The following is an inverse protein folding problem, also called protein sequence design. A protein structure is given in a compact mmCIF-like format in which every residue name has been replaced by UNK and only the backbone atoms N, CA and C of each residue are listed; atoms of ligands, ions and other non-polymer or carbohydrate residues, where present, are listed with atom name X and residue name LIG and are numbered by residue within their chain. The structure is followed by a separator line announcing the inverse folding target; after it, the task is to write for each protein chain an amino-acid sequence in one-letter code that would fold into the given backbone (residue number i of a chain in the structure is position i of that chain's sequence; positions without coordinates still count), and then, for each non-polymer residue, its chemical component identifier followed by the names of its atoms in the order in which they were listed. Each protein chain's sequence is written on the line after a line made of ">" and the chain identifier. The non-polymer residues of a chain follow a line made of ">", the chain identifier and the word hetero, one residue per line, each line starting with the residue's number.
data_IF_064147408332
#
_entry.id   IF_064147408332
#
_cell.length_a   1.000
_cell.length_b   1.000
_cell.length_c   1.000
_cell.angle_alpha   90.00
_cell.angle_beta   90.00
_cell.angle_gamma   90.00
#
_symmetry.space_group_name_H-M   'P 1'
#
loop_
_entity.id
_entity.type
_entity.pdbx_description
1 polymer ?
#
# COMPACT_ATOMS: atom_id res chain seq x y z
N UNK A 1 8.75 -7.16 7.66
CA UNK A 1 9.34 -7.71 6.75
C UNK A 1 9.08 -9.06 7.26
N UNK A 2 7.73 -9.84 6.67
CA UNK A 2 7.71 -11.24 6.78
C UNK A 2 7.89 -11.80 5.57
N UNK A 3 7.93 -10.89 4.32
CA UNK A 3 8.20 -12.06 3.21
C UNK A 3 9.22 -11.27 2.35
N UNK A 4 9.84 -10.20 2.88
CA UNK A 4 10.73 -9.24 2.39
C UNK A 4 12.13 -9.45 3.36
N UNK A 5 12.39 -10.13 4.28
CA UNK A 5 13.08 -10.16 5.19
C UNK A 5 13.59 -8.82 6.52
N UNK A 6 13.15 -7.84 5.85
CA UNK A 6 12.91 -6.51 6.59
C UNK A 6 12.04 -5.59 5.98
N UNK A 7 11.67 -4.36 6.73
CA UNK A 7 11.05 -3.71 6.82
C UNK A 7 10.86 -2.45 5.92
N UNK A 8 11.99 -2.24 5.35
CA UNK A 8 12.75 -2.14 4.06
C UNK A 8 13.44 -2.64 3.49
N UNK A 9 13.14 -3.59 2.61
CA UNK A 9 14.01 -4.74 2.12
C UNK A 9 15.25 -4.09 1.47
N UNK A 10 15.36 -2.74 0.89
CA UNK A 10 16.61 -2.05 0.67
C UNK A 10 17.64 -1.13 1.11
N UNK A 11 16.36 -1.16 2.61
CA UNK A 11 17.16 -0.17 3.75
C UNK A 11 16.68 1.44 3.79
N UNK A 12 16.03 1.71 2.25
CA UNK A 12 15.86 2.89 2.08
C UNK A 12 14.38 3.21 1.93
N UNK A 13 13.89 4.44 2.48
CA UNK A 13 12.85 4.94 2.81
C UNK A 13 12.13 5.45 1.17
N UNK A 14 13.21 5.41 0.18
CA UNK A 14 12.75 6.48 -1.50
C UNK A 14 14.03 5.30 -2.25
N UNK A 15 13.44 5.06 -3.20
CA UNK A 15 14.23 3.96 -4.22
C UNK A 15 13.63 5.02 -5.49
N UNK A 16 14.58 4.76 -6.86
CA UNK A 16 13.83 5.14 -8.16
C UNK A 16 13.85 3.85 -9.00
N UNK A 17 12.11 3.68 -9.68
CA UNK A 17 12.37 2.28 -10.48
C UNK A 17 11.70 2.94 -11.40
N UNK A 18 12.33 3.19 -12.78
CA UNK A 18 12.40 3.43 -14.30
C UNK A 18 11.46 5.05 -14.03
N UNK A 19 12.16 6.15 -13.49
CA UNK A 19 12.09 7.32 -13.14
C UNK A 19 11.24 8.07 -11.79
N UNK A 20 10.37 6.54 -11.24
CA UNK A 20 9.39 7.31 -10.54
C UNK A 20 9.96 7.03 -9.34
N UNK A 21 10.02 7.89 -8.36
CA UNK A 21 9.99 7.54 -6.64
C UNK A 21 9.18 6.59 -5.89
N UNK A 22 9.45 5.73 -5.07
CA UNK A 22 8.85 4.74 -4.87
C UNK A 22 9.17 3.68 -3.56
N UNK A 23 8.58 3.75 -2.25
CA UNK A 23 9.08 2.68 -1.62
C UNK A 23 8.62 1.48 -1.10
N UNK A 24 9.76 0.94 -1.04
CA UNK A 24 10.00 -0.51 -1.41
C UNK A 24 9.36 -1.04 0.04
N UNK A 25 8.29 -1.47 0.81
CA UNK A 25 7.92 -1.97 2.23
C UNK A 25 7.45 -2.98 2.36
N UNK A 26 7.57 -3.65 3.38
CA UNK A 26 6.30 -4.99 3.65
C UNK A 26 6.56 -4.57 5.50
N UNK A 27 5.40 -4.28 5.80
CA UNK A 27 5.09 -4.48 7.25
C UNK A 27 3.60 -5.60 7.34
N UNK A 28 3.97 -6.79 6.33
CA UNK A 28 2.62 -7.33 6.53
C UNK A 28 2.17 -7.79 5.30
N UNK A 29 2.58 -6.65 4.16
CA UNK A 29 2.05 -7.27 2.91
C UNK A 29 3.41 -6.53 1.86
N UNK A 30 3.96 -7.19 1.56
CA UNK A 30 4.83 -6.16 0.61
C UNK A 30 3.87 -4.84 -0.84
N UNK A 31 4.42 -4.32 -0.75
CA UNK A 31 4.05 -3.17 -0.96
C UNK A 31 4.69 -2.06 -1.61
N UNK A 32 4.60 -1.79 -3.15
CA UNK A 32 5.64 -0.70 -3.74
C UNK A 32 4.87 0.75 -3.78
N UNK A 33 4.96 1.57 -2.74
CA UNK A 33 4.23 3.11 -2.62
C UNK A 33 4.88 3.86 -3.43
N UNK A 34 3.80 4.57 -4.38
CA UNK A 34 4.14 5.80 -5.42
C UNK A 34 3.02 6.53 -5.30
N UNK A 35 3.63 8.14 -5.24
CA UNK A 35 2.71 8.69 -5.82
C UNK A 35 2.01 8.80 -7.13
N UNK A 36 0.18 8.94 -6.91
CA UNK A 36 -0.29 8.82 -8.07
C UNK A 36 -0.13 10.07 -9.17
N UNK A 37 0.58 10.92 -8.56
CA UNK A 37 0.02 11.93 -9.79
C UNK A 37 2.06 11.60 -10.77
N UNK A 38 2.92 11.06 -10.30
CA UNK A 38 4.24 10.48 -10.82
C UNK A 38 3.85 9.35 -11.98
N UNK A 39 2.78 8.83 -11.81
CA UNK A 39 1.58 7.78 -12.60
C UNK A 39 0.99 8.27 -13.69
N UNK A 40 0.74 9.57 -13.72
CA UNK A 40 -0.04 10.50 -14.71
C UNK A 40 -1.47 10.37 -14.21
N UNK A 41 -2.05 10.06 -12.73
CA UNK A 41 -3.12 10.12 -12.18
C UNK A 41 -3.87 11.01 -11.15
N UNK A 42 -4.82 11.08 -11.37
CA UNK A 42 -5.20 12.11 -9.87
C UNK A 42 -5.17 11.31 -9.17
N UNK A 43 -5.36 10.23 -8.51
CA UNK A 43 -5.29 9.24 -7.34
C UNK A 43 -7.23 9.17 -7.19
N UNK A 44 -8.09 9.84 -7.82
CA UNK A 44 -9.25 9.71 -7.40
C UNK A 44 -10.12 8.98 -8.36
N UNK A 45 -9.26 8.33 -9.25
CA UNK A 45 -10.39 7.74 -10.84
C UNK A 45 -11.32 6.39 -9.97
N UNK A 46 -12.17 6.20 -10.51
CA UNK A 46 -12.90 5.17 -10.78
C UNK A 46 -11.80 3.58 -10.71
N UNK A 47 -12.10 2.36 -10.07
CA UNK A 47 -11.09 1.31 -10.40
C UNK A 47 -11.41 0.81 -11.89
N UNK A 48 -12.51 0.64 -12.50
CA UNK A 48 -12.76 0.57 -13.99
C UNK A 48 -12.08 1.68 -15.04
N UNK A 49 -12.23 2.87 -14.33
CA UNK A 49 -11.06 3.76 -15.20
C UNK A 49 -9.55 3.13 -15.11
N UNK A 50 -9.33 2.91 -13.79
CA UNK A 50 -7.85 2.40 -13.86
C UNK A 50 -7.63 1.04 -14.83
N UNK A 51 -8.38 0.35 -14.51
CA UNK A 51 -8.10 -0.54 -15.30
C UNK A 51 -8.31 -0.89 -16.62
N UNK A 52 -8.97 -0.09 -16.99
CA UNK A 52 -9.03 0.48 -18.75
C UNK A 52 -7.93 1.04 -19.12
N UNK A 53 -7.36 2.07 -18.15
CA UNK A 53 -6.15 2.44 -18.57
C UNK A 53 -4.41 1.53 -18.88
N UNK A 54 -4.98 0.92 -20.05
CA UNK A 54 -3.09 0.38 -20.55
C UNK A 54 -2.04 1.23 -20.55
N UNK A 55 -1.91 2.01 -20.40
CA UNK A 55 -0.86 2.90 -20.35
C UNK A 55 -0.14 2.59 -19.01
N UNK A 56 -1.32 2.40 -18.01
CA UNK A 56 -0.42 3.05 -16.38
C UNK A 56 -0.63 1.55 -16.11
N UNK A 57 -1.17 0.82 -16.43
CA UNK A 57 -1.06 -0.63 -16.06
C UNK A 57 0.35 -1.75 -16.59
N UNK A 58 0.48 -1.24 -18.46
CA UNK A 58 1.79 -1.57 -18.54
C UNK A 58 3.28 -0.89 -17.82
N UNK A 59 3.16 0.36 -17.27
CA UNK A 59 4.16 1.34 -16.28
C UNK A 59 4.07 0.77 -14.99
N UNK A 60 2.98 0.15 -13.93
CA UNK A 60 3.02 -0.40 -13.01
C UNK A 60 3.28 -1.66 -12.98
N UNK A 61 3.48 -2.83 -13.88
CA UNK A 61 3.73 -3.72 -14.30
C UNK A 61 5.23 -3.83 -14.31
N UNK A 62 5.63 -2.77 -15.23
CA UNK A 62 7.15 -2.73 -15.40
C UNK A 62 8.12 -2.18 -14.13
N UNK A 63 7.27 -1.64 -13.17
CA UNK A 63 8.05 -1.30 -12.07
C UNK A 63 7.63 -2.49 -10.74
N UNK A 64 6.60 -3.03 -11.16
CA UNK A 64 6.64 -4.42 -9.97
C UNK A 64 7.66 -5.59 -10.30
N UNK A 65 8.18 -5.90 -11.42
CA UNK A 65 8.87 -6.82 -11.85
C UNK A 65 10.33 -6.53 -11.40
N UNK A 66 10.49 -5.14 -11.86
CA UNK A 66 11.80 -4.88 -11.19
C UNK A 66 11.99 -4.44 -9.53
N UNK A 67 10.82 -4.43 -8.80
CA UNK A 67 10.66 -4.29 -7.72
C UNK A 67 10.62 -5.98 -6.97
N UNK A 68 10.48 -6.39 -7.71
CA UNK A 68 10.56 -8.06 -6.97
C UNK A 68 11.55 -8.42 -7.02
N UNK A 69 12.78 -8.16 -7.33
CA UNK A 69 14.06 -8.63 -7.00
C UNK A 69 14.74 -8.00 -5.88
N UNK A 70 14.65 -6.62 -5.88
CA UNK A 70 14.89 -5.38 -4.94
C UNK A 70 14.31 -5.37 -3.43
N UNK A 71 12.76 -6.17 -3.33
CA UNK A 71 12.41 -6.65 -2.61
C UNK A 71 12.41 -8.17 -1.91
N UNK A 72 13.50 -8.93 -2.57
CA UNK A 72 13.66 -10.67 -1.98
C UNK A 72 12.44 -11.45 -2.81
N UNK A 73 11.76 -10.94 -3.06
CA UNK A 73 10.92 -11.65 -3.88
C UNK A 73 11.14 -12.82 -4.79
N UNK A 74 12.28 -12.87 -5.30
CA UNK A 74 12.35 -13.20 -6.98
C UNK A 74 11.77 -12.77 -7.72
N UNK A 75 11.70 -13.74 -8.71
CA UNK A 75 10.00 -13.39 -9.86
C UNK A 75 9.31 -13.56 -9.36
N UNK A 76 8.62 -11.83 -9.93
CA UNK A 76 7.19 -12.28 -9.44
C UNK A 76 6.13 -12.12 -10.35
N UNK A 77 6.46 -12.48 -12.10
CA UNK A 77 5.72 -12.61 -13.34
C UNK A 77 4.80 -13.20 -12.95
N UNK A 78 4.43 -14.55 -12.04
CA UNK A 78 3.35 -15.03 -11.89
C UNK A 78 2.67 -15.18 -10.66
N UNK A 79 2.99 -14.21 -9.57
CA UNK A 79 3.14 -13.82 -8.28
C UNK A 79 2.43 -12.70 -7.75
N UNK A 80 1.59 -12.99 -7.48
CA UNK A 80 0.52 -11.92 -7.05
C UNK A 80 1.13 -10.86 -5.98
N UNK A 81 2.33 -10.49 -5.59
CA UNK A 81 2.99 -9.86 -4.39
C UNK A 81 4.22 -8.95 -5.56
N UNK A 82 4.62 -8.02 -5.60
CA UNK A 82 4.20 -7.01 -4.33
C UNK A 82 2.67 -6.01 -4.74
N UNK A 83 1.97 -5.38 -4.15
CA UNK A 83 0.90 -4.68 -4.49
C UNK A 83 1.42 -3.25 -4.42
N UNK A 84 0.67 -3.02 -5.96
CA UNK A 84 0.97 -1.53 -6.19
C UNK A 84 -0.16 -0.73 -5.89
N UNK A 85 0.62 0.25 -4.85
CA UNK A 85 0.12 1.33 -4.10
C UNK A 85 0.37 2.73 -4.43
N UNK A 86 -0.94 3.74 -5.86
CA UNK A 86 -0.71 4.51 -5.66
C UNK A 86 -1.61 5.51 -4.91
N UNK A 87 -0.63 6.72 -4.03
CA UNK A 87 -1.00 7.30 -3.55
C UNK A 87 -1.42 9.32 -3.52
N UNK A 88 -2.17 9.91 -3.42
CA UNK A 88 -2.77 11.14 -3.36
C UNK A 88 -2.66 11.40 -1.67
N UNK A 89 -2.92 13.36 -1.91
CA UNK A 89 -3.36 13.60 -0.89
C UNK A 89 -5.25 13.35 -0.08
N UNK A 90 -5.25 13.62 0.51
CA UNK A 90 -6.88 12.66 1.36
C UNK A 90 -7.60 13.69 0.79
N UNK A 91 -8.76 13.07 0.76
CA UNK A 91 -10.31 14.03 -0.24
C UNK A 91 -11.70 14.11 1.14
N UNK A 92 -11.65 13.00 2.01
CA UNK A 92 -12.77 12.56 2.92
C UNK A 92 -12.23 13.23 4.57
N UNK A 93 -11.06 13.67 4.82
CA UNK A 93 -10.35 14.06 5.64
C UNK A 93 -9.73 12.84 6.61
N UNK A 94 -9.14 11.75 5.44
CA UNK A 94 -8.67 10.96 6.06
C UNK A 94 -7.26 11.03 5.70
N UNK A 95 -6.32 9.70 6.15
CA UNK A 95 -4.77 10.39 6.23
C UNK A 95 -4.37 10.47 4.39
N UNK A 96 -4.34 9.72 4.14
CA UNK A 96 -4.00 9.60 2.58
C UNK A 96 -4.99 8.73 2.02
N UNK A 97 -5.19 8.67 0.26
CA UNK A 97 -5.95 8.65 -0.62
C UNK A 97 -5.18 7.45 -1.40
N UNK A 98 -5.77 6.19 -1.35
CA UNK A 98 -4.84 4.92 -1.99
C UNK A 98 -5.88 4.61 -3.51
N UNK A 99 -5.24 4.12 -4.42
CA UNK A 99 -5.28 3.22 -5.44
C UNK A 99 -4.81 2.04 -5.57
N UNK A 100 -5.21 1.14 -5.06
CA UNK A 100 -3.56 -0.75 -5.06
C UNK A 100 -4.43 -1.42 -6.00
N UNK A 101 -3.43 -2.04 -6.63
CA UNK A 101 -3.79 -2.61 -7.93
C UNK A 101 -3.09 -4.33 -6.86
N UNK A 102 -3.93 -5.44 -7.18
CA UNK A 102 -3.63 -6.74 -6.67
C UNK A 102 -3.24 -7.83 -7.59
N UNK A 103 -2.47 -7.88 -8.56
CA UNK A 103 -1.58 -6.83 -8.69
C UNK A 103 -1.83 -6.39 -10.55
N UNK A 104 -3.21 -7.22 -10.99
CA UNK A 104 -3.32 -6.60 -12.19
C UNK A 104 -4.96 -6.02 -12.49
N UNK A 105 -5.08 -6.24 -10.97
CA UNK A 105 -6.39 -5.33 -10.96
C UNK A 105 -7.03 -4.61 -9.64
N UNK A 106 -7.40 -3.43 -10.28
CA UNK A 106 -7.56 -2.15 -9.00
C UNK A 106 -8.35 -2.74 -8.16
N UNK A 107 -7.79 -2.66 -6.61
CA UNK A 107 -8.98 -3.19 -5.45
C UNK A 107 -9.99 -2.35 -5.13
N UNK A 108 -11.20 -2.94 -5.23
CA UNK A 108 -12.38 -1.49 -4.68
C UNK A 108 -12.08 -1.19 -3.78
N UNK A 109 -11.59 -1.62 -2.42
CA UNK A 109 -11.52 -1.29 -0.85
C UNK A 109 -9.69 -0.84 -0.89
N UNK A 110 -9.20 -1.30 0.43
CA UNK A 110 -7.64 -2.01 0.39
C UNK A 110 -7.51 -3.05 1.00
N UNK A 111 -6.85 -3.92 0.87
CA UNK A 111 -5.52 -5.15 1.93
C UNK A 111 -5.50 -4.77 3.07
N UNK A 112 -6.02 -5.28 3.77
CA UNK A 112 -5.38 -4.71 5.38
C UNK A 112 -3.78 -4.73 5.62
N UNK A 113 -3.06 -5.63 4.97
CA UNK A 113 -1.97 -5.81 5.44
C UNK A 113 -1.28 -4.46 4.40
N UNK A 114 -2.03 -4.53 3.54
CA UNK A 114 -1.53 -3.59 2.59
C UNK A 114 -1.62 -2.30 3.47
N UNK A 115 -2.99 -1.75 4.13
CA UNK A 115 -3.32 -0.60 4.29
C UNK A 115 -2.86 -0.24 5.54
N UNK A 116 -1.65 -1.70 6.13
CA UNK A 116 -0.32 -1.64 7.05
C UNK A 116 0.51 -0.84 6.85
N UNK A 117 1.22 -1.59 5.59
CA UNK A 117 2.45 -1.12 4.83
C UNK A 117 2.12 0.13 4.28
N UNK A 118 0.98 0.76 3.71
CA UNK A 118 0.67 2.15 3.68
C UNK A 118 0.92 3.25 4.59
N UNK A 119 -0.21 2.74 5.85
CA UNK A 119 0.09 3.91 7.14
C UNK A 119 1.87 3.84 7.59
N UNK A 120 2.30 3.01 7.32
CA UNK A 120 3.28 2.79 7.44
C UNK A 120 4.39 3.87 6.97
N UNK A 121 4.16 3.46 5.88
CA UNK A 121 4.90 4.53 4.53
C UNK A 121 4.75 5.87 5.14
N UNK A 122 3.40 6.37 4.83
CA UNK A 122 3.40 7.28 5.51
C UNK A 122 4.10 8.02 6.93
N UNK A 123 4.33 7.48 7.21
CA UNK A 123 4.97 7.60 9.08
C UNK A 123 6.87 7.65 8.46
N UNK A 124 7.48 7.62 7.15
CA UNK A 124 8.70 7.14 7.23
C UNK A 124 8.92 8.69 6.41
N UNK A 125 9.70 9.48 6.89
CA UNK A 125 9.93 10.42 6.30
C UNK A 125 11.28 10.63 5.31
N UNK A 126 10.65 11.53 3.91
CA UNK A 126 11.17 11.63 2.88
C UNK A 126 10.50 10.30 2.18
N UNK A 127 9.51 9.56 2.29
CA UNK A 127 8.75 8.64 1.54
C UNK A 127 7.69 9.29 0.41
N UNK A 128 7.63 8.53 -0.28
CA UNK A 128 6.72 9.88 -1.33
C UNK A 128 5.04 9.61 -1.08
N UNK A 129 4.83 8.96 -0.12
CA UNK A 129 3.83 9.10 0.67
C UNK A 129 3.69 9.93 1.99
N UNK A 130 4.26 10.26 2.69
CA UNK A 130 4.91 11.03 3.78
C UNK A 130 4.58 12.52 3.24
N UNK A 131 5.08 12.94 2.34
CA UNK A 131 4.38 13.81 1.12
C UNK A 131 3.21 14.39 1.10
N UNK A 132 2.59 13.68 1.48
CA UNK A 132 1.42 13.73 1.24
C UNK A 132 0.28 13.58 2.29
N UNK A 133 0.53 13.17 3.30
CA UNK A 133 -0.25 11.95 4.27
C UNK A 133 -0.52 13.27 5.61
N UNK A 134 -1.43 13.24 5.43
CA UNK A 134 -1.92 13.76 7.31
C UNK A 134 -2.25 12.75 7.79
N UNK A 135 -0.74 12.60 8.89
CA UNK A 135 -0.54 11.73 9.98
C UNK A 135 -1.01 11.91 11.08
N UNK A 136 -1.57 13.28 11.66
CA UNK A 136 -1.96 13.62 12.94
C UNK A 136 -1.06 14.39 13.78
N UNK A 137 -0.80 13.96 15.21
CA UNK A 137 0.14 14.17 15.91
C UNK A 137 0.31 13.41 17.07
N UNK A 138 1.04 13.13 18.24
CA UNK A 138 1.27 12.27 19.22
C UNK A 138 2.12 10.87 18.89
N UNK A 139 2.60 10.13 19.91
CA UNK A 139 3.05 8.49 19.93
C UNK A 139 2.05 7.42 19.29
N UNK A 140 0.64 7.49 19.59
CA UNK A 140 -0.36 6.83 18.73
C UNK A 140 -1.07 7.83 17.61
N UNK A 141 -0.87 7.31 16.60
CA UNK A 141 -1.51 7.76 15.21
C UNK A 141 -2.76 6.88 14.62
N UNK A 142 -3.84 7.66 14.66
CA UNK A 142 -4.86 7.08 13.79
C UNK A 142 -4.80 7.58 12.00
N UNK A 143 -4.32 6.42 11.40
CA UNK A 143 -4.21 7.32 10.16
C UNK A 143 -5.20 6.54 9.17
N UNK A 144 -6.54 7.18 9.24
CA UNK A 144 -7.83 6.86 7.86
C UNK A 144 -6.98 6.55 6.64
N UNK A 145 -7.18 5.36 5.98
CA UNK A 145 -6.37 5.23 4.94
C UNK A 145 -7.66 4.92 3.39
N UNK A 146 -7.70 6.12 2.91
CA UNK A 146 -9.21 6.10 1.83
C UNK A 146 -8.76 5.36 0.85
N UNK A 147 -10.29 4.85 0.27
CA UNK A 147 -9.70 3.87 -0.61
C UNK A 147 -11.19 4.04 -1.22
N UNK A 148 -11.42 3.37 -2.81
CA UNK A 148 -12.30 3.84 -3.78
C UNK A 148 -14.14 3.23 -2.73
N UNK A 149 -14.17 2.47 -1.74
CA UNK A 149 -15.23 2.40 -0.98
C UNK A 149 -15.41 2.81 0.37
N UNK A 150 -14.70 3.57 0.41
CA UNK A 150 -14.41 4.24 2.04
C UNK A 150 -12.68 4.76 2.50
N UNK A 151 -12.89 3.99 3.56
CA UNK A 151 -11.74 4.29 4.07
C UNK A 151 -11.96 2.90 5.60
N UNK A 152 -10.19 2.65 5.85
CA UNK A 152 -9.51 1.60 6.68
C UNK A 152 -8.58 2.64 7.81
N UNK A 153 -9.36 2.55 9.04
CA UNK A 153 -8.47 3.13 10.16
C UNK A 153 -7.13 2.33 10.17
N UNK A 154 -5.68 2.64 10.55
CA UNK A 154 -4.81 1.96 11.09
C UNK A 154 -4.67 2.76 12.11
N UNK A 155 -4.15 2.15 13.41
CA UNK A 155 -3.66 2.60 14.50
C UNK A 155 -2.53 2.63 14.66
N UNK A 156 -1.57 3.24 14.19
CA UNK A 156 -0.17 2.95 14.29
C UNK A 156 0.39 3.96 15.87
N UNK A 157 1.43 2.66 16.41
CA UNK A 157 2.30 3.50 17.77
C UNK A 157 3.87 3.85 17.20
N UNK A 158 4.10 4.54 17.78
CA UNK A 158 5.81 5.03 17.71
C UNK A 158 6.10 5.18 18.79
N UNK A 159 7.55 4.68 18.47
CA UNK A 159 8.59 4.99 19.57
C UNK A 159 9.13 6.57 20.45
N UNK A 160 10.24 6.67 21.21
CA UNK A 160 10.50 7.83 21.42
C UNK A 160 10.95 8.31 19.82
N UNK A 161 12.10 7.82 18.91
CA UNK A 161 12.20 8.48 18.30
C UNK A 161 11.37 8.94 17.22
N UNK A 162 10.24 8.79 17.13
CA UNK A 162 9.00 8.60 15.87
C UNK A 162 9.23 7.84 15.39
N UNK A 163 10.02 6.43 15.47
CA UNK A 163 9.72 4.99 14.77
C UNK A 163 8.45 4.22 14.73
N UNK A 164 7.94 3.76 13.73
CA UNK A 164 7.08 2.71 14.00
C UNK A 164 7.49 1.77 14.60
N UNK A 165 6.50 1.20 15.60
CA UNK A 165 6.61 -0.32 16.67
C UNK A 165 5.59 -1.09 16.34
N UNK A 166 4.80 -0.78 16.00
CA UNK A 166 3.42 -1.53 16.11
C UNK A 166 2.38 -1.04 15.20
N UNK A 167 1.56 -1.53 14.60
CA UNK A 167 0.46 -1.01 13.91
C UNK A 167 -0.89 -2.02 14.09
N UNK A 168 -2.02 -1.76 14.65
CA UNK A 168 -3.12 -2.87 14.51
C UNK A 168 -4.60 -2.11 13.74
N UNK A 169 -5.51 -2.83 13.40
CA UNK A 169 -6.72 -2.82 12.46
C UNK A 169 -8.00 -2.78 13.27
N UNK A 170 -9.10 -1.99 13.50
CA UNK A 170 -10.44 -2.78 14.23
C UNK A 170 -11.07 -2.65 13.20
N UNK A 171 -11.73 -4.66 13.23
CA UNK A 171 -12.37 -4.96 12.09
C UNK A 171 -13.21 -5.83 13.68
N UNK A 172 -14.46 -5.94 12.82
CA UNK A 172 -15.80 -6.96 13.03
C UNK A 172 -15.36 -8.33 11.92
N UNK A 173 -16.15 -9.45 12.77
CA UNK A 173 -16.14 -10.52 12.10
C UNK A 173 -18.24 -11.27 12.55
N UNK A 174 -18.38 -11.73 11.62
CA UNK A 174 -19.42 -12.41 11.86
C UNK A 174 -20.06 -13.84 11.33
N UNK A 175 -19.58 -15.35 11.72
CA UNK A 175 -20.00 -16.66 11.28
C UNK A 175 -21.59 -16.49 9.99
N UNK A 176 -21.06 -16.84 8.87
CA UNK A 176 -22.23 -16.91 7.67
C UNK A 176 -22.73 -18.34 7.43
N UNK A 177 -21.85 -19.65 7.85
CA UNK A 177 -22.08 -20.69 7.26
C UNK A 177 -21.33 -21.48 7.99
N UNK A 178 -21.88 -22.99 8.82
CA UNK A 178 -21.36 -24.05 9.77
C UNK A 178 -21.31 -25.01 8.80
N UNK A 179 -20.76 -26.18 8.40
CA UNK A 179 -20.92 -27.31 7.72
C UNK A 179 -20.08 -27.95 6.91
N UNK A 180 -20.17 -28.66 6.29
CA UNK A 180 -18.69 -29.78 5.52
C UNK A 180 -19.16 -29.26 3.64
N UNK A 181 -17.75 -29.15 2.98
CA UNK A 181 -17.64 -28.91 1.44
C UNK A 181 -17.39 -30.24 0.97
N UNK A 182 -18.05 -30.77 0.14
CA UNK A 182 -17.60 -32.10 -0.70
C UNK A 182 -16.45 -31.39 -2.20
N UNK A 183 -15.99 -32.01 -2.48
CA UNK A 183 -14.91 -31.65 -3.60
C UNK A 183 -15.25 -32.91 -4.78
N UNK A 184 -15.92 -32.68 -6.66
CA UNK A 184 -16.16 -34.04 -7.12
C UNK A 184 -14.68 -33.66 -7.97
#
# INVERSE_FOLDING_TARGET
>A
GSSCGALLPTGQAVNVINGVEVTLIDNGMPCVVMRAADMGIRGDEAPEELEGNVALRARLEAIRLAAGEMMNLGDVSAKSVPKMTMVSPPRAGGAIATRTFIPHRCHRAIGVLGAVSVATACLLEGSPAAELAETGAGRERHLSIEHPGGEMTVVARLDAAGVPVSAAVLRTARKLMDGEVFGG
#
